data_IF_789576125013
#
_entry.id   IF_789576125013
#
_cell.length_a   1.000
_cell.length_b   1.000
_cell.length_c   1.000
_cell.angle_alpha   90.00
_cell.angle_beta   90.00
_cell.angle_gamma   90.00
#
_symmetry.space_group_name_H-M   'P 1'
#
loop_
_entity.id
_entity.type
_entity.pdbx_description
1 polymer ?
#
# COMPACT_ATOMS: atom_id res chain seq x y z
N UNK A 1 -32.72 9.54 -55.55
CA UNK A 1 -31.93 8.84 -54.29
C UNK A 1 -31.11 10.41 -53.39
N UNK A 2 -32.02 11.21 -53.25
CA UNK A 2 -31.21 12.76 -52.77
C UNK A 2 -31.47 13.58 -51.06
N UNK A 3 -32.40 13.54 -50.60
CA UNK A 3 -33.20 13.72 -49.84
C UNK A 3 -32.65 12.96 -48.08
N UNK A 4 -33.42 12.08 -48.08
CA UNK A 4 -33.09 10.72 -46.92
C UNK A 4 -31.33 10.98 -46.02
N UNK A 5 -30.68 10.19 -47.30
CA UNK A 5 -29.54 9.51 -47.43
C UNK A 5 -28.74 11.22 -46.80
N UNK A 6 -29.37 12.69 -47.26
CA UNK A 6 -28.20 13.81 -46.18
C UNK A 6 -28.88 13.60 -45.16
N UNK A 7 -30.03 13.50 -45.08
CA UNK A 7 -30.54 13.61 -43.51
C UNK A 7 -30.40 12.80 -42.40
N UNK A 8 -29.94 11.64 -42.98
CA UNK A 8 -29.19 10.10 -41.73
C UNK A 8 -27.70 10.65 -41.57
N UNK A 9 -26.99 11.01 -43.25
CA UNK A 9 -25.40 11.76 -42.77
C UNK A 9 -24.98 12.79 -42.12
N UNK A 10 -25.98 13.72 -41.99
CA UNK A 10 -26.20 15.02 -40.81
C UNK A 10 -26.28 14.39 -39.44
N UNK A 11 -27.30 13.47 -39.70
CA UNK A 11 -27.78 13.31 -38.31
C UNK A 11 -26.56 12.03 -37.52
N UNK A 12 -25.70 11.52 -38.32
CA UNK A 12 -24.65 10.76 -37.83
C UNK A 12 -23.81 11.11 -37.81
N UNK A 13 -23.49 12.58 -38.00
CA UNK A 13 -22.43 13.53 -38.26
C UNK A 13 -23.03 14.51 -37.27
N UNK A 14 -23.87 14.95 -36.63
CA UNK A 14 -24.05 15.18 -35.46
C UNK A 14 -23.92 14.29 -34.46
N UNK A 15 -24.59 12.93 -34.51
CA UNK A 15 -24.15 12.34 -33.52
C UNK A 15 -22.86 11.72 -33.06
N UNK A 16 -21.84 11.62 -34.13
CA UNK A 16 -20.15 10.93 -33.93
C UNK A 16 -19.94 12.64 -33.88
N UNK A 17 -20.12 14.14 -33.90
CA UNK A 17 -19.70 14.95 -32.60
C UNK A 17 -20.32 15.25 -31.46
N UNK A 18 -21.45 15.07 -30.90
CA UNK A 18 -21.92 14.85 -29.61
C UNK A 18 -21.11 13.61 -29.47
N UNK A 19 -20.49 12.37 -29.61
CA UNK A 19 -20.18 11.49 -28.82
C UNK A 19 -18.65 11.76 -28.46
N UNK A 20 -18.21 12.53 -29.92
CA UNK A 20 -16.29 12.81 -29.54
C UNK A 20 -16.16 13.72 -28.55
N UNK A 21 -17.39 14.73 -28.42
CA UNK A 21 -17.39 16.00 -27.33
C UNK A 21 -17.88 16.20 -26.39
N UNK A 22 -19.05 14.51 -25.51
CA UNK A 22 -19.61 14.14 -24.55
C UNK A 22 -18.39 14.31 -23.24
N UNK A 23 -17.34 13.99 -23.34
CA UNK A 23 -16.32 14.11 -22.13
C UNK A 23 -15.91 15.93 -21.78
N UNK A 24 -15.92 16.14 -22.91
CA UNK A 24 -15.30 17.63 -22.81
C UNK A 24 -17.21 18.63 -21.78
N UNK A 25 -17.83 18.10 -22.37
CA UNK A 25 -18.93 18.66 -21.93
C UNK A 25 -19.19 17.84 -20.26
N UNK A 26 -18.83 16.90 -20.15
CA UNK A 26 -19.02 16.32 -18.67
C UNK A 26 -18.27 17.03 -17.77
N UNK A 27 -16.69 17.30 -17.74
CA UNK A 27 -15.90 18.00 -16.84
C UNK A 27 -16.23 19.11 -16.38
N UNK A 28 -16.97 19.87 -16.60
CA UNK A 28 -17.84 20.79 -15.89
C UNK A 28 -18.71 20.71 -14.73
N UNK A 29 -19.71 19.24 -15.15
CA UNK A 29 -20.59 18.95 -14.74
C UNK A 29 -19.81 17.72 -13.23
N UNK A 30 -18.78 17.34 -13.60
CA UNK A 30 -17.88 16.59 -12.43
C UNK A 30 -17.26 17.58 -11.29
N UNK A 31 -16.84 18.80 -12.30
CA UNK A 31 -15.58 19.18 -11.55
C UNK A 31 -16.77 20.05 -10.00
N UNK A 32 -18.09 20.13 -10.50
CA UNK A 32 -19.13 20.52 -9.29
C UNK A 32 -19.45 20.03 -8.58
N UNK A 33 -20.01 18.67 -9.16
CA UNK A 33 -20.90 17.28 -8.13
C UNK A 33 -19.70 16.71 -7.42
N UNK A 34 -18.25 16.29 -8.21
CA UNK A 34 -17.10 15.86 -6.99
C UNK A 34 -17.03 15.96 -6.11
N UNK A 35 -16.70 17.60 -5.72
CA UNK A 35 -16.16 17.79 -4.36
C UNK A 35 -17.95 17.73 -3.32
N UNK A 36 -19.34 17.83 -3.71
CA UNK A 36 -19.81 17.41 -3.33
C UNK A 36 -20.65 16.24 -2.65
N UNK A 37 -20.42 15.17 -3.57
CA UNK A 37 -20.39 13.75 -3.41
C UNK A 37 -19.47 13.31 -2.42
N UNK A 38 -18.36 14.22 -2.05
CA UNK A 38 -17.33 13.92 -0.87
C UNK A 38 -17.16 14.93 0.11
N UNK A 39 -18.14 16.05 0.28
CA UNK A 39 -18.39 16.45 1.52
C UNK A 39 -19.59 15.68 2.39
N UNK A 40 -20.27 14.58 1.44
CA UNK A 40 -21.27 13.37 2.45
C UNK A 40 -20.19 12.92 3.24
N UNK A 41 -19.21 12.58 3.23
CA UNK A 41 -18.16 11.50 3.72
C UNK A 41 -17.10 12.42 5.02
N UNK A 42 -17.42 13.27 5.57
CA UNK A 42 -17.10 13.90 6.30
C UNK A 42 -15.78 14.14 6.33
N UNK A 43 -15.31 14.66 4.82
CA UNK A 43 -14.35 14.98 4.98
C UNK A 43 -14.02 16.95 4.47
N UNK A 44 -13.33 17.89 5.12
CA UNK A 44 -12.92 19.09 4.90
C UNK A 44 -12.20 19.46 3.82
N UNK A 45 -12.37 20.45 3.43
CA UNK A 45 -11.37 21.53 2.77
C UNK A 45 -11.05 20.84 1.67
N UNK A 46 -12.14 19.96 0.75
CA UNK A 46 -12.10 19.14 0.08
C UNK A 46 -11.63 20.56 -1.66
N UNK A 47 -10.43 20.22 -2.30
CA UNK A 47 -9.69 20.65 -3.58
C UNK A 47 -9.94 19.43 -4.58
N UNK A 48 -10.37 19.59 -5.53
CA UNK A 48 -10.43 18.27 -6.57
C UNK A 48 -10.59 19.99 -7.68
N UNK A 49 -9.63 19.05 -9.14
CA UNK A 49 -9.72 19.81 -10.45
C UNK A 49 -9.53 18.98 -11.09
N UNK A 50 -10.43 18.65 -11.94
CA UNK A 50 -10.19 17.57 -13.54
C UNK A 50 -9.44 18.32 -14.14
N UNK A 51 -7.85 18.55 -14.82
CA UNK A 51 -8.07 19.47 -15.52
C UNK A 51 -8.03 19.19 -17.11
N UNK A 52 -8.01 17.40 -17.58
CA UNK A 52 -8.75 16.82 -18.47
C UNK A 52 -9.73 15.82 -18.77
N UNK A 53 -10.57 15.30 -19.45
CA UNK A 53 -11.27 14.25 -19.66
C UNK A 53 -12.03 14.06 -21.20
N UNK A 54 -11.54 12.75 -21.51
CA UNK A 54 -11.80 12.17 -22.46
C UNK A 54 -12.25 11.13 -22.59
N UNK A 55 -12.43 9.85 -24.00
CA UNK A 55 -12.79 8.86 -23.77
C UNK A 55 -11.72 7.89 -23.03
N UNK A 56 -10.18 7.70 -23.17
CA UNK A 56 -9.98 6.75 -22.86
C UNK A 56 -8.85 7.54 -21.52
N UNK A 57 -9.06 8.86 -21.43
CA UNK A 57 -8.16 9.24 -19.90
C UNK A 57 -8.74 10.55 -19.23
N UNK A 58 -8.83 10.14 -17.99
CA UNK A 58 -8.63 10.99 -17.13
C UNK A 58 -7.79 11.68 -16.15
N UNK A 59 -7.60 13.01 -16.12
CA UNK A 59 -6.56 13.81 -15.72
C UNK A 59 -6.97 14.81 -14.86
N UNK A 60 -6.48 14.25 -13.18
CA UNK A 60 -6.42 15.75 -12.42
C UNK A 60 -5.82 16.35 -11.59
N UNK A 61 -5.37 17.63 -11.44
CA UNK A 61 -4.44 18.61 -11.42
C UNK A 61 -4.00 18.48 -10.05
N UNK A 62 -5.46 18.09 -8.91
CA UNK A 62 -4.78 18.27 -7.60
C UNK A 62 -6.31 17.60 -7.38
N UNK A 63 -5.87 16.61 -6.20
CA UNK A 63 -6.94 16.24 -5.12
C UNK A 63 -6.23 15.96 -3.74
N UNK A 64 -7.27 16.78 -2.80
CA UNK A 64 -6.93 17.14 -1.39
C UNK A 64 -8.24 16.72 -0.23
N UNK A 65 -7.95 16.25 0.68
CA UNK A 65 -8.49 17.04 1.60
C UNK A 65 -8.18 16.94 3.09
N UNK A 66 -8.51 17.41 3.91
CA UNK A 66 -8.39 16.92 4.83
C UNK A 66 -9.40 16.10 6.46
N UNK A 67 -8.54 15.83 7.19
CA UNK A 67 -9.94 14.89 7.76
C UNK A 67 -10.57 15.90 9.52
N UNK A 68 -11.83 15.82 9.26
CA UNK A 68 -12.35 16.28 10.51
C UNK A 68 -11.83 16.01 11.78
N UNK A 69 -11.55 17.12 12.99
CA UNK A 69 -11.33 16.69 14.42
C UNK A 69 -12.32 15.76 14.67
N UNK A 70 -13.08 15.23 14.52
CA UNK A 70 -14.19 14.59 14.78
C UNK A 70 -13.72 13.21 14.45
N UNK A 71 -13.48 12.65 13.13
CA UNK A 71 -13.17 11.56 12.97
C UNK A 71 -11.86 10.55 13.67
N UNK A 72 -12.56 9.44 14.01
CA UNK A 72 -11.37 8.71 13.87
C UNK A 72 -10.52 8.09 13.37
N UNK A 73 -9.38 9.16 12.41
CA UNK A 73 -8.93 8.17 11.79
C UNK A 73 -7.22 9.32 11.87
N UNK A 74 -6.26 8.48 12.01
CA UNK A 74 -5.53 8.98 12.39
C UNK A 74 -4.46 10.17 10.83
N UNK A 75 -5.29 10.15 9.67
CA UNK A 75 -4.91 10.67 8.51
C UNK A 75 -5.19 12.54 8.95
N UNK A 76 -4.59 13.15 9.03
CA UNK A 76 -4.70 14.50 9.09
C UNK A 76 -5.12 15.19 7.56
N UNK A 77 -4.01 15.14 6.61
CA UNK A 77 -3.89 15.32 5.40
C UNK A 77 -4.18 14.58 4.57
N UNK A 78 -4.46 14.37 3.32
CA UNK A 78 -4.26 14.04 2.27
C UNK A 78 -4.26 14.50 0.95
N UNK A 79 -3.23 14.86 0.22
CA UNK A 79 -3.23 15.44 -1.04
C UNK A 79 -2.50 14.42 -2.57
N UNK A 80 -3.18 14.77 -3.26
CA UNK A 80 -2.14 13.90 -4.33
C UNK A 80 -2.08 14.96 -5.91
N UNK A 81 -1.08 15.25 -6.06
CA UNK A 81 -1.05 15.85 -7.29
C UNK A 81 -0.82 15.37 -8.86
N UNK A 82 -1.05 15.59 -9.92
CA UNK A 82 -1.24 14.99 -11.03
C UNK A 82 -1.74 13.57 -11.03
N UNK A 83 -2.72 13.29 -10.51
CA UNK A 83 -3.22 12.08 -11.37
C UNK A 83 -3.45 11.99 -13.00
N UNK A 84 -3.05 11.00 -13.64
CA UNK A 84 -3.82 10.43 -14.73
C UNK A 84 -4.12 8.87 -14.92
N UNK A 85 -5.35 8.49 -15.38
CA UNK A 85 -6.20 7.61 -15.37
C UNK A 85 -6.04 7.74 -16.44
N UNK A 86 -5.70 6.50 -17.18
CA UNK A 86 -5.25 5.62 -18.74
C UNK A 86 -7.22 4.59 -18.51
N UNK A 87 -7.87 4.78 -19.33
CA UNK A 87 -8.87 3.83 -19.57
C UNK A 87 -9.07 3.04 -20.67
N UNK A 88 -10.32 1.89 -20.72
CA UNK A 88 -11.01 1.78 -22.21
C UNK A 88 -12.11 1.53 -21.17
N UNK A 89 -13.21 2.17 -21.89
CA UNK A 89 -14.65 2.21 -21.93
C UNK A 89 -15.21 1.29 -21.40
N UNK A 90 -14.95 0.09 -22.21
CA UNK A 90 -15.80 -1.25 -21.98
C UNK A 90 -15.14 -1.87 -20.88
N UNK A 91 -13.76 -1.65 -20.64
CA UNK A 91 -13.05 -2.06 -19.66
C UNK A 91 -12.94 -1.81 -18.02
N UNK A 92 -14.04 -0.36 -18.17
CA UNK A 92 -14.83 0.44 -17.05
C UNK A 92 -15.61 0.13 -16.36
N UNK A 93 -16.49 -0.24 -17.22
CA UNK A 93 -17.80 -1.30 -16.74
C UNK A 93 -17.53 -2.57 -15.86
N UNK A 94 -16.06 -3.17 -16.28
CA UNK A 94 -15.62 -4.28 -14.99
C UNK A 94 -14.73 -3.98 -14.29
N UNK A 95 -14.52 -2.53 -13.94
CA UNK A 95 -14.21 -1.70 -12.57
C UNK A 95 -12.11 -1.70 -12.92
N UNK A 96 -11.86 -2.46 -14.35
CA UNK A 96 -9.92 -2.35 -14.55
C UNK A 96 -10.18 -0.82 -15.38
N UNK A 97 -9.04 -0.04 -15.14
CA UNK A 97 -8.43 0.70 -15.79
C UNK A 97 -7.03 0.04 -16.43
N UNK A 98 -6.38 0.52 -17.36
CA UNK A 98 -5.21 0.31 -18.12
C UNK A 98 -4.14 1.22 -16.85
N UNK A 99 -4.04 1.95 -16.77
CA UNK A 99 -2.41 2.85 -16.26
C UNK A 99 -3.34 4.21 -15.14
N UNK A 100 -2.53 3.75 -14.04
CA UNK A 100 -2.87 5.05 -13.05
C UNK A 100 -1.46 5.63 -12.80
N UNK A 101 -1.25 6.46 -12.90
CA UNK A 101 0.07 7.64 -12.51
C UNK A 101 -0.27 9.06 -11.81
N UNK A 102 0.80 8.79 -10.38
CA UNK A 102 0.42 9.95 -9.79
C UNK A 102 1.51 10.37 -9.63
N UNK A 103 2.40 11.58 -9.88
CA UNK A 103 3.52 12.72 -9.95
C UNK A 103 4.00 12.41 -8.26
N UNK A 104 2.36 13.22 -7.14
CA UNK A 104 2.80 13.41 -5.91
C UNK A 104 1.98 12.76 -5.41
N UNK A 105 2.38 12.16 -4.01
CA UNK A 105 0.83 11.78 -3.15
C UNK A 105 2.09 12.33 -1.88
N UNK A 106 1.08 12.55 -1.01
CA UNK A 106 0.89 12.99 0.03
C UNK A 106 0.05 13.03 1.43
N UNK A 107 0.72 11.98 2.79
CA UNK A 107 -0.26 11.69 4.09
C UNK A 107 0.78 12.37 4.85
N UNK A 108 -0.34 13.57 5.15
CA UNK A 108 -0.16 13.63 7.06
C UNK A 108 -0.08 13.22 7.99
N UNK A 109 0.01 12.58 8.58
CA UNK A 109 -0.69 11.39 9.92
C UNK A 109 -0.54 12.59 11.12
N UNK A 110 -1.62 12.63 11.96
CA UNK A 110 -1.96 13.08 13.13
C UNK A 110 -0.73 12.29 14.44
N UNK A 111 -0.23 13.32 15.57
CA UNK A 111 1.01 13.09 16.57
C UNK A 111 -0.86 12.75 17.79
N UNK A 112 -1.25 11.27 17.51
CA UNK A 112 -2.05 10.73 18.76
C UNK A 112 -1.55 10.79 20.18
N UNK A 113 -1.72 11.99 20.67
CA UNK A 113 -1.73 12.57 21.88
C UNK A 113 -2.93 11.31 22.52
N UNK A 114 -2.37 10.23 23.13
CA UNK A 114 -3.37 9.03 24.22
C UNK A 114 -3.35 10.24 25.30
N UNK A 115 -4.88 10.89 25.18
CA UNK A 115 -5.18 11.01 26.06
C UNK A 115 -5.80 9.89 26.61
N UNK A 116 -5.43 9.14 27.51
CA UNK A 116 -6.11 8.25 28.69
C UNK A 116 -7.66 8.34 28.98
N UNK A 117 -8.04 8.65 28.35
CA UNK A 117 -9.85 8.69 28.83
C UNK A 117 -9.83 7.39 29.85
N UNK A 118 -9.64 8.09 31.26
CA UNK A 118 -9.93 6.95 32.16
C UNK A 118 -11.14 6.13 32.02
N UNK A 119 -11.35 4.98 31.67
CA UNK A 119 -12.45 3.97 31.07
C UNK A 119 -13.33 3.73 32.30
N UNK A 120 -14.12 4.58 32.55
CA UNK A 120 -15.23 4.79 33.39
C UNK A 120 -16.47 4.18 32.85
N UNK A 121 -16.87 2.77 33.30
CA UNK A 121 -17.91 2.03 33.71
C UNK A 121 -19.33 2.15 32.85
N UNK A 122 -19.57 0.83 32.74
CA UNK A 122 -20.90 0.56 32.32
C UNK A 122 -21.54 1.52 31.06
N UNK A 123 -21.83 0.55 30.00
CA UNK A 123 -22.77 0.26 29.41
C UNK A 123 -22.94 -1.27 28.52
N UNK A 124 -23.70 -2.23 29.51
CA UNK A 124 -24.45 -3.68 28.97
C UNK A 124 -25.00 -3.21 28.13
N UNK A 125 -24.85 -3.06 26.63
CA UNK A 125 -26.05 -3.50 25.84
C UNK A 125 -25.62 -4.92 24.82
N UNK A 126 -26.84 -5.88 25.12
CA UNK A 126 -26.11 -6.97 24.74
C UNK A 126 -27.25 -7.43 23.30
N UNK A 127 -26.66 -6.78 21.71
CA UNK A 127 -27.66 -7.21 20.84
C UNK A 127 -27.04 -7.70 19.64
N UNK A 128 -27.42 -8.97 20.11
CA UNK A 128 -26.82 -10.36 19.34
C UNK A 128 -27.62 -9.78 17.60
N UNK A 129 -27.11 -9.89 17.06
CA UNK A 129 -26.99 -10.05 15.83
C UNK A 129 -25.63 -10.44 15.61
N UNK A 130 -25.20 -11.86 15.33
CA UNK A 130 -24.54 -13.05 14.47
C UNK A 130 -25.17 -12.94 12.95
N UNK A 131 -24.67 -11.30 12.79
CA UNK A 131 -23.89 -11.59 11.16
C UNK A 131 -23.24 -13.05 10.87
N UNK A 132 -24.01 -13.88 10.35
CA UNK A 132 -23.48 -15.09 9.64
C UNK A 132 -22.72 -14.44 8.18
N UNK A 133 -21.53 -14.11 8.63
CA UNK A 133 -20.27 -13.84 7.45
C UNK A 133 -20.12 -15.07 6.92
N UNK A 134 -20.16 -15.49 5.98
CA UNK A 134 -19.85 -16.72 5.03
C UNK A 134 -18.15 -16.93 5.71
N UNK A 135 -18.58 -17.95 6.42
CA UNK A 135 -17.06 -18.18 7.04
C UNK A 135 -16.01 -18.50 6.30
N UNK A 136 -15.76 -18.26 5.20
CA UNK A 136 -14.79 -19.15 3.78
C UNK A 136 -13.94 -18.06 3.83
N UNK A 137 -12.56 -18.01 3.84
CA UNK A 137 -11.38 -17.40 3.96
C UNK A 137 -10.62 -18.21 2.53
N UNK A 138 -10.64 -18.01 1.43
CA UNK A 138 -9.73 -18.32 0.40
C UNK A 138 -8.18 -17.71 0.39
N UNK A 139 -7.41 -17.87 0.85
CA UNK A 139 -6.16 -17.32 0.69
C UNK A 139 -5.82 -16.99 -0.69
N UNK A 140 -4.97 -16.35 -1.54
CA UNK A 140 -4.64 -16.35 -2.60
C UNK A 140 -3.78 -16.84 -2.77
N UNK A 141 -2.68 -17.33 -4.12
CA UNK A 141 -1.57 -17.28 -4.33
C UNK A 141 -1.11 -16.12 -4.81
N UNK A 142 0.25 -15.65 -5.03
CA UNK A 142 1.07 -14.60 -5.64
C UNK A 142 0.14 -14.20 -7.27
N UNK A 143 0.09 -15.23 -8.21
CA UNK A 143 -0.61 -14.96 -9.00
C UNK A 143 -1.76 -14.34 -9.41
N UNK A 144 -2.66 -14.90 -8.04
CA UNK A 144 -4.30 -14.68 -7.90
C UNK A 144 -3.97 -13.02 -7.59
N UNK A 145 -3.36 -12.99 -6.70
CA UNK A 145 -2.93 -11.06 -6.29
C UNK A 145 -2.83 -10.59 -6.71
N UNK A 146 -1.84 -10.52 -8.35
CA UNK A 146 -1.49 -9.77 -9.23
C UNK A 146 -3.17 -9.73 -10.69
N UNK A 147 -3.46 -10.56 -10.59
CA UNK A 147 -4.92 -10.63 -11.18
C UNK A 147 -5.92 -9.93 -10.77
N UNK A 148 -6.10 -9.93 -9.55
CA UNK A 148 -7.27 -9.16 -9.16
C UNK A 148 -6.39 -7.34 -9.26
N UNK A 149 -5.63 -6.97 -9.45
CA UNK A 149 -4.95 -5.40 -9.60
C UNK A 149 -6.20 -4.59 -10.31
N UNK A 150 -6.38 -3.38 -9.93
CA UNK A 150 -7.26 -2.74 -10.55
C UNK A 150 -6.98 -2.06 -11.31
N UNK A 151 -5.83 -2.28 -12.01
CA UNK A 151 -5.20 -1.34 -13.04
C UNK A 151 -4.01 -2.42 -13.32
N UNK A 152 -3.51 -2.25 -14.75
CA UNK A 152 -2.46 -2.78 -15.25
C UNK A 152 -1.20 -2.35 -14.84
N UNK A 153 -1.06 -1.32 -14.35
CA UNK A 153 -0.09 -0.50 -14.31
C UNK A 153 -0.07 0.57 -13.11
N UNK A 154 0.23 0.66 -11.79
CA UNK A 154 0.00 1.81 -11.04
C UNK A 154 1.47 2.64 -10.92
N UNK A 155 1.91 3.57 -10.82
CA UNK A 155 2.88 4.24 -10.80
C UNK A 155 2.85 5.61 -9.57
N UNK A 156 3.29 5.53 -8.93
CA UNK A 156 3.55 6.74 -7.57
C UNK A 156 4.85 7.38 -7.73
N UNK A 157 5.62 8.47 -8.50
CA UNK A 157 6.66 8.53 -8.84
C UNK A 157 7.30 9.77 -7.99
N UNK A 158 6.23 9.96 -6.80
CA UNK A 158 6.64 10.46 -5.38
C UNK A 158 5.97 10.65 -4.18
N UNK A 159 5.50 9.59 -3.40
CA UNK A 159 4.86 9.33 -2.21
C UNK A 159 5.49 9.75 -0.65
N UNK A 160 5.26 10.80 -0.01
CA UNK A 160 5.55 11.31 0.92
C UNK A 160 4.44 11.32 2.34
N UNK A 161 4.76 10.09 3.61
CA UNK A 161 3.82 9.73 4.53
C UNK A 161 4.87 10.91 5.66
N UNK A 162 4.18 11.73 6.04
CA UNK A 162 4.95 12.42 7.08
C UNK A 162 4.03 12.29 8.67
N UNK A 163 4.93 11.97 9.46
CA UNK A 163 4.66 12.18 11.02
C UNK A 163 5.75 12.80 11.68
N UNK A 164 4.93 12.96 12.94
CA UNK A 164 6.09 13.88 13.94
C UNK A 164 7.56 13.41 14.19
N UNK A 165 7.40 12.02 14.62
CA UNK A 165 8.44 11.26 15.07
C UNK A 165 8.97 10.58 13.63
N UNK A 166 8.58 9.96 12.43
CA UNK A 166 8.57 9.63 11.08
C UNK A 166 8.43 10.06 9.95
N UNK A 167 9.04 10.23 9.03
CA UNK A 167 8.86 10.60 8.00
C UNK A 167 9.65 8.99 6.36
N UNK A 168 8.37 9.20 5.88
CA UNK A 168 8.80 7.90 4.44
C UNK A 168 8.56 8.61 3.50
N UNK A 169 9.43 8.47 2.60
CA UNK A 169 9.06 9.35 1.41
C UNK A 169 10.09 8.20 0.16
N UNK A 170 9.23 8.42 -1.47
CA UNK A 170 9.95 7.21 -2.24
C UNK A 170 8.65 7.21 -3.17
N UNK A 171 9.60 6.13 -4.85
CA UNK A 171 8.02 5.65 -5.36
C UNK A 171 7.72 4.02 -5.51
N UNK A 172 6.77 4.27 -5.65
CA UNK A 172 5.89 2.99 -5.86
C UNK A 172 5.62 2.60 -7.37
N UNK A 173 5.76 1.39 -7.89
CA UNK A 173 5.62 0.89 -9.32
C UNK A 173 5.06 -0.65 -8.95
N UNK A 174 4.07 -0.76 -9.60
CA UNK A 174 2.78 -1.73 -9.38
C UNK A 174 2.39 -2.36 -11.08
N UNK A 175 2.98 -3.45 -11.23
CA UNK A 175 2.51 -4.38 -12.53
C UNK A 175 1.86 -5.38 -12.47
N UNK A 176 1.60 -6.30 -13.32
CA UNK A 176 0.98 -7.09 -13.77
C UNK A 176 1.87 -8.57 -13.25
N UNK A 177 3.36 -8.35 -13.07
CA UNK A 177 4.21 -8.86 -12.71
C UNK A 177 4.99 -8.72 -11.38
N UNK A 178 5.18 -7.30 -11.01
CA UNK A 178 5.97 -7.23 -9.63
C UNK A 178 5.46 -5.63 -9.23
N UNK A 179 5.18 -5.89 -7.80
CA UNK A 179 5.21 -4.67 -7.13
C UNK A 179 6.45 -4.42 -6.77
N UNK A 180 7.07 -2.71 -6.25
CA UNK A 180 8.57 -2.73 -5.93
C UNK A 180 8.08 -1.06 -5.33
N UNK A 181 8.76 -1.29 -4.15
CA UNK A 181 8.50 0.04 -3.49
C UNK A 181 10.41 0.31 -3.44
N UNK A 182 10.22 1.51 -3.38
CA UNK A 182 11.55 2.16 -3.17
C UNK A 182 11.95 3.20 -2.52
N UNK A 183 12.67 3.65 -1.35
CA UNK A 183 12.00 4.69 -0.28
C UNK A 183 12.94 5.12 1.07
N UNK A 184 12.94 6.47 1.70
CA UNK A 184 13.87 6.84 2.24
C UNK A 184 12.96 7.01 3.65
N UNK A 185 13.46 6.50 4.67
CA UNK A 185 13.12 6.24 5.61
C UNK A 185 13.97 7.74 6.95
N UNK A 186 13.34 8.59 7.05
CA UNK A 186 13.63 9.55 8.25
C UNK A 186 13.15 9.26 9.08
N UNK A 187 13.91 9.49 10.77
CA UNK A 187 13.34 9.56 12.11
C UNK A 187 13.90 10.25 12.90
N UNK A 188 13.27 11.25 13.80
CA UNK A 188 14.09 11.46 14.90
C UNK A 188 14.77 10.54 16.14
N UNK A 189 14.36 9.44 16.27
CA UNK A 189 15.86 8.53 16.79
C UNK A 189 16.82 8.10 16.34
N UNK A 190 16.72 8.29 14.53
CA UNK A 190 18.02 7.78 14.23
C UNK A 190 18.97 8.83 13.97
N UNK A 191 20.07 8.72 14.09
CA UNK A 191 20.65 9.66 13.69
C UNK A 191 21.54 10.10 12.12
N UNK A 192 21.00 9.31 11.30
CA UNK A 192 20.87 8.89 9.51
C UNK A 192 19.47 8.87 8.94
N UNK A 193 19.34 8.67 7.76
CA UNK A 193 18.52 8.35 7.05
C UNK A 193 18.70 7.14 6.38
N UNK A 194 17.51 5.88 6.43
CA UNK A 194 17.86 4.76 5.57
C UNK A 194 17.06 4.48 4.13
N UNK A 195 17.45 3.89 3.20
CA UNK A 195 17.15 3.13 1.99
C UNK A 195 16.59 2.02 2.72
N UNK A 196 15.02 1.97 1.73
CA UNK A 196 14.49 0.69 1.69
C UNK A 196 14.44 0.03 -0.02
N UNK A 197 14.06 -0.69 0.38
CA UNK A 197 14.12 -1.77 -1.00
C UNK A 197 13.11 -2.68 -0.64
N UNK A 198 12.05 -2.54 -1.57
CA UNK A 198 10.88 -4.01 -1.04
C UNK A 198 10.31 -4.17 -2.40
N UNK A 199 10.59 -5.55 -3.20
CA UNK A 199 9.78 -5.76 -4.18
C UNK A 199 8.84 -7.27 -4.24
N UNK A 200 8.02 -7.32 -4.30
CA UNK A 200 7.09 -8.69 -4.34
C UNK A 200 6.68 -9.33 -5.87
N UNK A 201 6.86 -10.47 -6.46
CA UNK A 201 6.56 -10.41 -7.81
C UNK A 201 5.11 -11.82 -7.99
N UNK A 202 4.76 -11.80 -8.59
CA UNK A 202 3.54 -12.88 -9.47
C UNK A 202 4.06 -14.51 -9.23
N UNK A 203 5.41 -14.63 -8.93
CA UNK A 203 5.68 -15.60 -8.79
C UNK A 203 5.89 -16.02 -7.40
N UNK A 204 5.60 -15.23 -6.25
CA UNK A 204 5.81 -14.86 -5.00
C UNK A 204 6.96 -14.78 -4.28
N UNK A 205 7.77 -14.35 -5.09
CA UNK A 205 8.99 -14.05 -4.34
C UNK A 205 9.06 -12.59 -3.75
N UNK A 206 9.22 -12.49 -2.64
CA UNK A 206 9.56 -11.73 -1.67
C UNK A 206 10.76 -11.30 -1.30
N UNK A 207 11.39 -10.00 -1.27
CA UNK A 207 12.41 -9.56 -1.24
C UNK A 207 12.56 -8.09 -0.62
N UNK A 208 13.43 -7.91 0.33
CA UNK A 208 13.44 -6.29 1.02
C UNK A 208 14.57 -5.99 1.36
N UNK A 209 15.43 -5.27 1.97
CA UNK A 209 16.17 -4.63 2.26
C UNK A 209 16.86 -2.93 2.36
N UNK A 210 17.28 -3.20 3.70
CA UNK A 210 17.26 -1.55 4.35
C UNK A 210 19.03 -1.08 4.04
N UNK A 211 19.38 -0.49 3.68
CA UNK A 211 20.49 0.27 3.97
C UNK A 211 20.58 1.47 4.57
N UNK A 212 21.88 1.99 5.19
CA UNK A 212 22.39 2.77 5.42
C UNK A 212 22.49 3.72 4.47
N UNK A 213 22.50 5.39 4.60
CA UNK A 213 22.54 6.37 3.59
C UNK A 213 23.09 6.20 2.37
N UNK A 214 24.87 6.20 3.38
CA UNK A 214 25.87 5.78 2.50
C UNK A 214 26.12 4.56 2.43
N UNK A 215 25.98 3.58 2.79
CA UNK A 215 26.23 2.26 2.57
C UNK A 215 26.02 1.54 1.10
N UNK A 216 26.68 0.65 0.44
CA UNK A 216 26.74 -0.11 -0.50
C UNK A 216 26.22 -1.35 0.18
N UNK A 217 26.24 -1.89 1.68
CA UNK A 217 25.85 -3.04 1.97
C UNK A 217 24.53 -2.95 2.63
N UNK A 218 23.43 -4.13 2.65
CA UNK A 218 22.41 -3.88 3.08
C UNK A 218 22.43 -4.23 4.57
N UNK A 219 21.92 -3.30 5.76
CA UNK A 219 21.94 -3.89 7.17
C UNK A 219 21.05 -4.77 7.29
N UNK A 220 19.85 -5.11 6.76
CA UNK A 220 18.72 -6.07 6.73
C UNK A 220 18.54 -6.55 5.38
N UNK A 221 18.17 -7.83 5.51
CA UNK A 221 17.61 -8.39 4.79
C UNK A 221 16.64 -9.48 4.80
N UNK A 222 15.32 -9.46 3.75
CA UNK A 222 14.74 -10.60 4.26
C UNK A 222 14.27 -10.79 2.79
N UNK A 223 14.12 -11.95 2.35
CA UNK A 223 14.17 -12.87 1.49
C UNK A 223 12.93 -13.90 1.74
N UNK A 224 11.95 -14.24 0.91
CA UNK A 224 11.04 -15.46 0.96
C UNK A 224 9.96 -15.68 -0.27
N UNK A 225 9.28 -16.62 0.14
CA UNK A 225 8.44 -17.21 -0.89
C UNK A 225 7.37 -17.17 -0.42
N UNK A 226 6.35 -17.09 -1.42
CA UNK A 226 4.78 -17.01 -1.62
C UNK A 226 4.55 -18.29 -2.33
N UNK A 227 4.23 -19.32 -2.06
CA UNK A 227 4.04 -20.59 -2.65
C UNK A 227 2.80 -21.31 -2.63
N UNK A 228 1.99 -21.59 -3.38
CA UNK A 228 0.79 -22.56 -3.77
C UNK A 228 1.18 -24.19 -3.57
N UNK A 229 1.54 -25.03 -2.62
CA UNK A 229 1.82 -26.38 -2.56
C UNK A 229 0.37 -27.17 -2.82
N UNK A 230 0.15 -28.29 -3.89
CA UNK A 230 -0.65 -29.19 -3.42
C UNK A 230 0.00 -30.54 -2.91
N UNK A 231 -0.55 -30.86 -1.57
CA UNK A 231 -0.12 -32.09 -1.05
C UNK A 231 -0.91 -33.28 -1.84
N UNK A 232 0.05 -34.48 -1.25
CA UNK A 232 -0.83 -35.96 -1.88
C UNK A 232 -2.38 -36.10 -1.49
N UNK A 233 -2.78 -35.61 -0.59
CA UNK A 233 -4.26 -35.68 -0.45
C UNK A 233 -5.31 -34.51 -1.10
N UNK A 234 -4.69 -34.23 -2.15
CA UNK A 234 -5.47 -32.89 -2.74
C UNK A 234 -5.60 -31.65 -2.05
N UNK A 235 -5.62 -31.59 -0.82
CA UNK A 235 -5.65 -30.44 -0.13
C UNK A 235 -4.47 -29.20 -0.71
N UNK A 236 -4.57 -28.19 -0.92
CA UNK A 236 -3.84 -26.97 -1.30
C UNK A 236 -3.54 -26.19 -0.24
N UNK A 237 -2.48 -26.47 0.08
CA UNK A 237 -1.86 -25.46 1.15
C UNK A 237 -0.73 -23.98 0.49
N UNK A 238 -0.89 -23.04 1.12
CA UNK A 238 0.23 -21.80 0.85
C UNK A 238 1.22 -21.66 1.67
N UNK A 239 2.67 -22.35 1.11
CA UNK A 239 3.76 -22.11 1.95
C UNK A 239 4.32 -20.72 1.82
N UNK A 240 4.82 -20.23 2.82
CA UNK A 240 5.23 -18.54 3.36
C UNK A 240 6.77 -19.46 3.98
N UNK A 241 7.64 -19.30 2.84
CA UNK A 241 9.29 -19.27 3.33
C UNK A 241 9.77 -18.20 3.67
N UNK A 242 10.43 -17.86 4.30
CA UNK A 242 11.40 -16.38 5.01
C UNK A 242 12.61 -16.46 5.58
N UNK A 243 13.27 -15.55 4.79
CA UNK A 243 14.91 -15.91 5.53
C UNK A 243 15.27 -14.47 6.07
N UNK A 244 15.59 -14.11 7.20
CA UNK A 244 16.23 -12.98 6.92
C UNK A 244 17.40 -12.73 8.11
N UNK A 245 18.19 -11.58 7.70
CA UNK A 245 20.01 -11.22 8.35
C UNK A 245 19.68 -10.05 8.82
N UNK A 246 20.52 -9.36 9.61
CA UNK A 246 20.82 -8.53 10.44
C UNK A 246 21.89 -7.89 10.73
N UNK A 247 22.45 -7.11 10.41
CA UNK A 247 23.69 -6.37 10.90
C UNK A 247 23.25 -5.48 12.07
N UNK A 248 24.00 -5.89 13.28
CA UNK A 248 22.92 -5.85 14.58
C UNK A 248 24.15 -4.55 15.11
N UNK A 249 25.34 -4.60 14.47
CA UNK A 249 25.92 -3.59 14.49
C UNK A 249 25.90 -2.07 14.16
N UNK A 250 25.13 -2.26 12.83
CA UNK A 250 24.98 -0.84 12.12
C UNK A 250 23.56 -0.40 12.30
N UNK A 251 22.97 -1.23 13.38
CA UNK A 251 21.71 -0.76 13.58
C UNK A 251 21.62 -0.05 15.17
N UNK A 252 22.67 -0.78 15.85
CA UNK A 252 23.29 0.35 17.28
C UNK A 252 24.02 1.07 16.64
N UNK A 253 24.69 1.15 15.38
CA UNK A 253 25.75 2.52 15.15
C UNK A 253 24.61 3.98 14.90
N UNK A 254 23.59 3.29 14.68
CA UNK A 254 22.17 4.49 14.23
C UNK A 254 21.36 4.86 15.28
N UNK A 255 21.45 4.10 16.57
CA UNK A 255 20.50 4.21 17.74
C UNK A 255 21.51 4.89 18.92
N UNK A 256 22.95 5.10 19.02
CA UNK A 256 23.88 5.71 19.43
C UNK A 256 24.03 7.18 19.44
N UNK A 257 23.03 7.86 19.58
CA UNK A 257 23.60 9.16 19.91
C UNK A 257 24.97 9.58 21.18
N UNK A 258 25.14 10.48 21.24
CA UNK A 258 26.62 10.90 21.64
C UNK A 258 25.75 10.78 23.50
N UNK A 259 24.80 10.92 23.59
CA UNK A 259 24.82 10.87 25.12
C UNK A 259 24.16 9.51 26.06
N UNK A 260 24.71 8.42 25.07
CA UNK A 260 24.45 7.88 26.42
C UNK A 260 25.55 7.09 26.73
N UNK A 261 25.28 6.65 28.20
CA UNK A 261 26.74 6.60 29.06
C UNK A 261 27.35 5.10 29.04
N UNK A 262 26.60 4.40 28.24
CA UNK A 262 27.32 3.35 27.59
C UNK A 262 27.15 2.89 26.38
N UNK A 263 28.26 2.55 25.46
CA UNK A 263 28.81 1.89 24.06
C UNK A 263 29.01 0.46 23.95
N UNK A 264 27.87 -0.21 23.63
CA UNK A 264 27.80 -1.48 23.28
C UNK A 264 29.02 -1.71 21.94
N UNK A 265 30.03 -2.00 22.30
CA UNK A 265 31.14 -2.33 20.61
C UNK A 265 30.61 -3.96 21.03
N UNK A 266 30.78 -4.63 19.76
CA UNK A 266 31.04 -5.64 19.06
C UNK A 266 31.66 -5.73 17.43
N UNK A 267 33.22 -6.17 17.57
CA UNK A 267 33.48 -6.37 16.18
C UNK A 267 32.66 -6.67 14.76
N UNK A 268 31.60 -7.80 15.06
CA UNK A 268 30.47 -8.31 14.26
C UNK A 268 29.43 -8.97 14.70
N UNK A 269 28.22 -8.34 14.34
CA UNK A 269 26.95 -8.96 15.55
C UNK A 269 25.53 -9.00 14.52
N UNK A 270 25.43 -10.18 14.00
CA UNK A 270 24.82 -10.72 12.84
C UNK A 270 23.61 -11.20 13.39
N UNK A 271 22.52 -11.17 13.06
CA UNK A 271 20.97 -12.26 13.66
C UNK A 271 20.94 -12.62 12.29
N UNK A 272 20.27 -13.70 12.38
CA UNK A 272 19.71 -14.81 10.91
C UNK A 272 18.08 -15.17 11.67
N UNK A 273 17.35 -15.41 11.01
CA UNK A 273 16.09 -16.42 10.98
C UNK A 273 16.24 -16.74 9.94
N UNK A 274 15.40 -17.94 9.62
CA UNK A 274 14.36 -18.52 8.92
C UNK A 274 13.27 -19.11 9.11
N UNK A 275 11.85 -18.79 8.39
CA UNK A 275 10.50 -19.38 8.88
C UNK A 275 10.50 -19.69 7.72
N UNK A 276 9.85 -21.53 7.85
CA UNK A 276 8.38 -21.88 7.01
C UNK A 276 7.59 -21.66 7.38
N UNK A 277 5.99 -20.90 7.00
CA UNK A 277 5.06 -21.52 7.65
C UNK A 277 3.77 -21.88 6.38
N UNK A 278 3.34 -23.17 6.91
CA UNK A 278 2.16 -23.51 5.84
C UNK A 278 0.84 -23.37 6.84
N UNK A 279 0.09 -22.62 5.53
CA UNK A 279 -1.33 -22.16 5.50
C UNK A 279 -2.21 -22.67 4.92
N UNK A 280 -3.59 -23.38 5.09
CA UNK A 280 -4.50 -23.91 4.14
C UNK A 280 -4.97 -22.99 3.58
N UNK A 281 -4.93 -23.05 1.94
CA UNK A 281 -5.40 -22.21 0.94
C UNK A 281 -7.38 -21.89 1.47
N UNK A 282 -7.88 -22.87 2.16
CA UNK A 282 -9.21 -22.53 2.51
C UNK A 282 -9.19 -22.69 4.06
N UNK A 283 -9.68 -21.77 4.78
CA UNK A 283 -9.99 -21.68 5.91
C UNK A 283 -11.50 -21.43 6.23
N UNK A 284 -11.99 -22.25 6.85
CA UNK A 284 -13.88 -22.66 7.03
C UNK A 284 -14.16 -21.99 8.42
N UNK A 285 -12.98 -22.03 9.35
CA UNK A 285 -13.45 -21.42 10.81
C UNK A 285 -12.17 -20.49 10.95
N UNK A 286 -12.42 -19.43 10.47
CA UNK A 286 -11.55 -18.15 11.32
C UNK A 286 -10.82 -18.01 12.08
N UNK A 287 -12.28 -18.80 13.28
CA UNK A 287 -11.68 -18.50 14.67
C UNK A 287 -10.89 -19.54 15.20
N UNK A 288 -10.18 -19.81 14.59
CA UNK A 288 -9.25 -21.17 14.95
C UNK A 288 -8.06 -21.08 13.87
N UNK A 289 -7.80 -20.27 13.27
CA UNK A 289 -6.62 -20.01 12.08
C UNK A 289 -5.38 -20.20 12.45
N UNK A 290 -5.40 -20.35 13.72
CA UNK A 290 -3.86 -19.99 14.29
C UNK A 290 -3.75 -21.72 14.95
N UNK A 291 -4.91 -22.37 15.03
CA UNK A 291 -4.33 -24.06 15.11
C UNK A 291 -4.24 -24.39 14.02
N UNK A 292 -4.29 -24.35 12.82
CA UNK A 292 -4.25 -24.73 11.46
C UNK A 292 -2.84 -24.32 10.62
N UNK A 293 -2.20 -22.84 11.39
CA UNK A 293 -0.79 -22.92 11.22
C UNK A 293 0.00 -23.72 11.85
N UNK A 294 0.88 -24.30 10.82
CA UNK A 294 2.43 -24.90 11.29
C UNK A 294 3.60 -24.15 10.66
N UNK A 295 4.49 -24.47 11.32
CA UNK A 295 6.08 -24.23 10.97
C UNK A 295 6.80 -24.23 11.63
N UNK A 296 7.86 -24.60 11.21
CA UNK A 296 9.62 -24.71 11.52
C UNK A 296 10.32 -23.52 11.28
N UNK A 297 11.28 -23.30 12.19
CA UNK A 297 12.50 -21.88 11.71
C UNK A 297 13.44 -22.44 12.88
N UNK A 298 14.48 -21.48 12.26
CA UNK A 298 15.81 -21.54 12.87
C UNK A 298 16.01 -20.10 13.35
N UNK A 299 16.61 -19.87 14.15
CA UNK A 299 16.88 -18.29 15.07
C UNK A 299 18.63 -18.72 15.07
N UNK A 300 19.85 -17.94 14.58
CA UNK A 300 20.93 -17.45 14.54
C UNK A 300 21.27 -15.99 15.43
N UNK A 301 22.21 -16.29 16.16
CA UNK A 301 23.29 -14.79 16.65
C UNK A 301 24.33 -15.22 16.65
N UNK A 302 25.05 -14.82 15.77
CA UNK A 302 26.77 -14.46 15.92
C UNK A 302 26.93 -12.94 16.37
N UNK A 303 27.72 -13.54 17.69
CA UNK A 303 28.47 -11.90 18.31
C UNK A 303 30.03 -12.33 18.05
N UNK A 304 31.17 -11.81 17.92
CA UNK A 304 32.49 -11.65 18.06
C UNK A 304 32.69 -10.28 18.82
N UNK A 305 33.86 -10.41 19.80
CA UNK A 305 34.60 -9.53 20.69
C UNK A 305 33.59 -8.22 21.04
N UNK A 306 32.60 -9.08 21.60
CA UNK A 306 31.20 -7.91 22.18
C UNK A 306 32.55 -7.65 23.68
N UNK A 307 32.04 -5.76 23.84
CA UNK A 307 32.84 -5.23 24.75
C UNK A 307 31.42 -4.43 25.50
N UNK A 308 31.49 -4.12 26.75
CA UNK A 308 30.61 -2.84 26.97
C UNK A 308 31.38 -1.65 27.71
N UNK A 309 31.82 -0.49 26.91
CA UNK A 309 31.98 0.84 27.72
C UNK A 309 31.12 1.61 28.25
N UNK A 310 32.14 1.75 29.33
CA UNK A 310 31.03 2.86 30.48
C UNK A 310 31.58 4.16 30.58
#
# INVERSE_FOLDING_TARGET
>A
MRSWVKALLISAMTLLLVIIFLPNLAKPALNTVLPWALQKSNLENIEISISSLSWNQLRLKNFSFSNSASSNSNLEKFSLQNLSISYNPFKLLSGRVNNIEVDQLTLTMADQHSNETKISGNKKEQANTKTVIENEIIIPNAKEIFEFLPAEKIVIKKFSINHSAISLSGRIDINKNEFKILSSINSTSLNQSLNHQLSFNNQGSLFTQIYQQDSSTPIFILQGEWIEKTNDSNNKNVLLSLQQSADIQAWLSLLNSEDTSSKLLAQTAIQAWTQEIIIPKQINTPENILQDLSGEGLFQIKIDNFSIES
#
